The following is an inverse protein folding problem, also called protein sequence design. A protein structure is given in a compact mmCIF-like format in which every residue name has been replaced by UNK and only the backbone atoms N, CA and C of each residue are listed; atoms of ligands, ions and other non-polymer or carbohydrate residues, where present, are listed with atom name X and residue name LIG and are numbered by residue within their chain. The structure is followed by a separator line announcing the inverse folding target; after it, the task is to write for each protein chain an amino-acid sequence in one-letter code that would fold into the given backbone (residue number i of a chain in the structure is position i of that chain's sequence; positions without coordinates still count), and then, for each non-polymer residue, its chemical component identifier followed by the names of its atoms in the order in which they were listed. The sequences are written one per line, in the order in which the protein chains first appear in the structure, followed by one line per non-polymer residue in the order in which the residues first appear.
data_IF_730027795426
#
_entry.id   IF_730027795426
#
_cell.length_a   1.000
_cell.length_b   1.000
_cell.length_c   1.000
_cell.angle_alpha   90.00
_cell.angle_beta   90.00
_cell.angle_gamma   90.00
#
_symmetry.space_group_name_H-M   'P 1'
#
loop_
_entity.id
_entity.type
_entity.pdbx_description
1 polymer ?
#
# COMPACT_ATOMS: atom_id res chain seq x y z
N UNK A 1 18.95 -15.20 7.04
CA UNK A 1 18.54 -14.65 6.30
C UNK A 1 17.37 -14.06 6.00
N UNK A 2 16.79 -12.09 6.63
CA UNK A 2 15.58 -11.97 6.64
C UNK A 2 15.47 -11.71 5.37
N UNK A 3 13.98 -12.09 4.53
CA UNK A 3 13.95 -11.59 3.39
C UNK A 3 13.25 -10.13 3.71
N UNK A 4 13.79 -8.82 2.63
CA UNK A 4 13.73 -7.75 2.96
C UNK A 4 12.31 -7.08 2.41
N UNK A 5 11.14 -8.03 1.48
CA UNK A 5 9.70 -8.05 1.62
C UNK A 5 9.23 -9.27 1.56
N UNK A 6 7.95 -8.72 2.00
CA UNK A 6 6.82 -10.64 2.53
C UNK A 6 6.97 -11.11 1.40
N UNK A 7 6.79 -12.40 1.29
CA UNK A 7 6.38 -13.30 0.24
C UNK A 7 4.96 -13.86 0.15
N UNK A 8 4.44 -12.89 1.30
CA UNK A 8 2.60 -13.57 1.42
C UNK A 8 2.14 -12.09 1.64
N UNK A 9 0.74 -12.31 0.76
CA UNK A 9 -0.33 -11.14 0.95
C UNK A 9 -1.59 -11.83 1.82
N UNK A 10 -1.95 -10.80 2.77
CA UNK A 10 -3.71 -11.63 2.93
C UNK A 10 -4.53 -10.33 2.46
N UNK A 11 -5.88 -11.09 1.51
CA UNK A 11 -6.67 -10.79 0.73
C UNK A 11 -8.09 -10.41 1.62
N UNK A 12 -8.09 -10.88 3.17
CA UNK A 12 -8.76 -10.69 3.91
C UNK A 12 -8.55 -8.86 4.22
N UNK A 13 -6.97 -8.94 4.24
CA UNK A 13 -6.74 -7.44 5.03
C UNK A 13 -6.54 -6.64 3.72
N UNK A 14 -6.39 -7.01 2.65
CA UNK A 14 -6.34 -6.16 1.70
C UNK A 14 -8.18 -5.65 1.31
N UNK A 15 -9.03 -7.08 1.49
CA UNK A 15 -10.99 -6.65 1.07
C UNK A 15 -11.11 -5.28 2.32
N UNK A 16 -10.68 -5.53 3.69
CA UNK A 16 -10.76 -4.40 4.68
C UNK A 16 -10.32 -3.03 4.39
N UNK A 17 -9.07 -3.06 3.60
CA UNK A 17 -8.79 -1.85 3.73
C UNK A 17 -9.51 -1.20 2.12
N UNK A 18 -10.02 -2.26 1.71
CA UNK A 18 -11.07 -1.44 0.45
C UNK A 18 -12.18 -1.31 1.09
N UNK A 19 -12.77 -1.66 1.46
CA UNK A 19 -14.18 -1.60 2.08
C UNK A 19 -13.97 -0.10 3.28
N UNK A 20 -13.12 -0.42 4.19
CA UNK A 20 -12.86 1.03 4.83
C UNK A 20 -12.67 2.29 3.64
N UNK A 21 -12.15 1.83 2.53
CA UNK A 21 -11.93 3.79 1.34
C UNK A 21 -13.22 4.02 0.92
N UNK A 22 -14.25 2.67 0.82
CA UNK A 22 -15.38 2.99 0.36
C UNK A 22 -16.47 3.67 1.71
N UNK A 23 -16.07 3.60 2.67
CA UNK A 23 -17.27 3.48 3.98
C UNK A 23 -17.32 5.21 3.66
N UNK A 24 -18.72 5.17 3.86
CA UNK A 24 -19.48 6.29 4.17
C UNK A 24 -18.34 7.68 4.80
N UNK A 25 -18.27 7.14 6.13
CA UNK A 25 -17.42 8.14 6.89
C UNK A 25 -16.29 8.32 6.35
N UNK A 26 -15.78 7.70 5.71
CA UNK A 26 -14.26 7.85 5.44
C UNK A 26 -14.62 9.03 4.08
N UNK A 27 -15.46 8.57 3.07
CA UNK A 27 -15.69 9.10 1.32
C UNK A 27 -16.42 10.62 2.29
N UNK A 28 -17.06 10.99 3.09
CA UNK A 28 -17.88 12.41 3.74
C UNK A 28 -16.71 13.10 4.30
N UNK A 29 -15.49 12.82 4.77
CA UNK A 29 -14.16 13.68 4.91
C UNK A 29 -13.31 13.98 4.12
N UNK A 30 -13.34 13.19 3.19
CA UNK A 30 -12.41 13.87 1.70
C UNK A 30 -13.38 14.23 0.59
N UNK A 31 -14.88 14.45 0.95
CA UNK A 31 -15.71 15.21 0.26
C UNK A 31 -16.29 16.57 0.93
N UNK A 32 -16.01 16.57 2.05
CA UNK A 32 -15.66 17.78 2.81
C UNK A 32 -14.56 18.91 2.68
N UNK A 33 -13.56 18.04 2.62
CA UNK A 33 -11.76 18.79 2.45
C UNK A 33 -11.88 19.02 1.07
N UNK A 34 -11.77 18.80 0.10
CA UNK A 34 -11.21 18.43 -1.53
C UNK A 34 -12.37 18.27 -2.12
N UNK A 35 -13.73 18.35 -1.67
CA UNK A 35 -15.01 18.53 -2.94
C UNK A 35 -14.96 17.69 -3.64
N UNK A 36 -14.59 16.44 -3.72
CA UNK A 36 -14.56 15.06 -4.49
C UNK A 36 -14.56 13.17 -3.66
N UNK A 37 -15.53 13.08 -4.22
CA UNK A 37 -14.92 11.46 -3.29
C UNK A 37 -13.41 10.72 -3.66
N UNK A 38 -12.91 9.90 -3.12
CA UNK A 38 -11.73 9.63 -3.38
C UNK A 38 -12.07 8.14 -3.98
N UNK A 39 -11.19 8.68 -5.24
CA UNK A 39 -11.08 6.94 -6.17
C UNK A 39 -10.88 5.45 -5.49
N UNK A 40 -10.35 5.94 -4.57
CA UNK A 40 -9.99 4.19 -4.01
C UNK A 40 -8.98 3.43 -5.00
N UNK A 41 -8.34 3.82 -6.00
CA UNK A 41 -8.14 2.89 -6.85
C UNK A 41 -6.38 1.84 -6.46
N UNK A 42 -5.93 2.69 -5.65
CA UNK A 42 -4.90 2.16 -4.82
C UNK A 42 -5.30 0.92 -3.83
N UNK A 43 -5.93 0.89 -3.34
CA UNK A 43 -6.96 -0.35 -2.51
C UNK A 43 -7.45 -1.39 -3.60
N UNK A 44 -8.30 -0.95 -4.70
CA UNK A 44 -8.90 -2.05 -5.42
C UNK A 44 -7.76 -2.75 -6.52
N UNK A 45 -6.81 -1.79 -6.53
CA UNK A 45 -5.77 -2.33 -7.05
C UNK A 45 -4.84 -3.58 -6.19
N UNK A 46 -5.13 -3.10 -5.03
CA UNK A 46 -3.89 -3.93 -4.27
C UNK A 46 -5.10 -5.22 -4.03
N UNK A 47 -6.52 -5.18 -3.79
CA UNK A 47 -7.53 -6.24 -3.95
C UNK A 47 -7.33 -7.26 -4.85
N UNK A 48 -7.66 -6.80 -6.23
CA UNK A 48 -7.41 -7.29 -7.80
C UNK A 48 -5.84 -7.71 -7.60
N UNK A 49 -5.13 -7.92 -7.21
CA UNK A 49 -3.51 -8.06 -7.25
C UNK A 49 -3.62 -8.82 -6.05
N UNK A 50 -4.59 -9.30 -4.92
CA UNK A 50 -4.34 -10.50 -4.33
C UNK A 50 -5.35 -11.45 -4.84
N UNK A 51 -6.27 -11.05 -5.15
CA UNK A 51 -7.24 -12.36 -5.38
C UNK A 51 -6.54 -12.89 -6.94
N UNK A 52 -5.96 -12.29 -7.98
CA UNK A 52 -5.01 -13.34 -8.84
C UNK A 52 -3.61 -13.61 -8.77
N UNK A 53 -2.77 -13.02 -8.02
CA UNK A 53 -1.38 -13.45 -7.71
C UNK A 53 -1.19 -13.92 -6.52
N UNK A 54 -2.29 -13.97 -4.93
CA UNK A 54 -1.74 -14.73 -3.64
C UNK A 54 -0.94 -15.70 -3.74
N UNK A 55 -1.14 -16.81 -4.39
CA UNK A 55 -0.39 -17.82 -4.56
C UNK A 55 1.24 -18.16 -5.14
N UNK A 56 1.45 -16.39 -5.52
CA UNK A 56 2.76 -16.73 -6.41
C UNK A 56 3.58 -15.58 -5.11
N UNK A 57 4.63 -16.35 -4.69
CA UNK A 57 5.62 -15.72 -3.33
C UNK A 57 6.96 -14.70 -4.19
N UNK A 58 6.75 -14.84 -5.56
CA UNK A 58 7.96 -14.15 -6.25
C UNK A 58 7.19 -12.89 -6.81
N UNK A 59 5.76 -12.80 -7.34
CA UNK A 59 4.60 -11.54 -8.19
C UNK A 59 4.61 -10.72 -6.48
N UNK A 60 4.36 -11.19 -5.65
CA UNK A 60 3.97 -10.35 -4.44
C UNK A 60 5.13 -9.86 -4.16
N UNK A 61 6.28 -10.31 -3.77
CA UNK A 61 7.28 -9.50 -3.64
C UNK A 61 7.93 -8.46 -4.45
N UNK A 62 7.77 -8.52 -5.97
CA UNK A 62 7.81 -7.99 -7.29
C UNK A 62 6.81 -6.26 -6.72
N UNK A 63 5.92 -6.89 -6.11
CA UNK A 63 4.39 -5.89 -5.73
C UNK A 63 4.89 -5.19 -4.72
N UNK A 64 5.45 -5.56 -4.40
CA UNK A 64 6.17 -4.91 -2.68
C UNK A 64 7.21 -4.22 -2.84
N UNK A 65 8.18 -4.43 -3.91
CA UNK A 65 9.26 -3.56 -4.14
C UNK A 65 8.67 -2.43 -5.21
N UNK A 66 7.96 -2.78 -6.38
CA UNK A 66 7.17 -1.65 -6.76
C UNK A 66 6.93 0.00 -6.10
N UNK A 67 6.26 -1.32 -4.67
CA UNK A 67 5.08 -0.08 -4.03
C UNK A 67 6.40 0.87 -2.56
N UNK A 68 7.52 0.17 -3.08
CA UNK A 68 8.54 0.63 -2.42
C UNK A 68 9.33 1.91 -3.13
N UNK A 69 9.38 1.51 -4.03
CA UNK A 69 9.90 2.25 -5.19
C UNK A 69 9.46 3.92 -5.61
N UNK A 70 7.85 3.30 -5.91
CA UNK A 70 6.67 4.30 -6.00
C UNK A 70 6.75 5.19 -4.98
N UNK A 71 6.69 4.62 -3.41
CA UNK A 71 6.81 5.81 -2.44
C UNK A 71 7.99 6.27 -2.29
N UNK A 72 9.36 5.89 -2.70
CA UNK A 72 10.43 6.89 -2.90
C UNK A 72 10.27 7.97 -4.03
N UNK A 73 9.98 7.76 -5.06
CA UNK A 73 9.78 8.12 -5.74
C UNK A 73 9.04 9.46 -5.73
N UNK A 74 7.50 9.08 -4.60
CA UNK A 74 7.06 10.45 -4.14
C UNK A 74 7.52 10.57 -3.24
N UNK A 75 8.64 10.68 -2.51
CA UNK A 75 9.50 11.42 -1.28
C UNK A 75 10.59 11.93 -1.75
N UNK A 76 10.89 11.95 -3.31
CA UNK A 76 11.65 12.81 -4.02
C UNK A 76 11.07 14.39 -4.34
N UNK A 77 9.29 13.97 -4.65
CA UNK A 77 8.71 15.57 -4.86
C UNK A 77 8.86 16.63 -3.38
N UNK A 78 9.34 17.59 -3.28
CA UNK A 78 9.59 18.29 -2.64
C UNK A 78 9.37 18.88 -1.15
N UNK A 79 8.62 17.53 -0.34
CA UNK A 79 8.44 17.95 0.88
C UNK A 79 8.24 16.86 2.08
N UNK A 80 9.52 16.25 1.76
CA UNK A 80 9.92 15.25 2.93
C UNK A 80 10.71 15.45 3.72
N UNK A 81 10.80 15.34 4.81
CA UNK A 81 11.62 16.12 6.58
C UNK A 81 12.25 14.63 7.06
N UNK A 82 11.64 13.27 6.67
CA UNK A 82 12.07 12.30 7.65
C UNK A 82 12.41 11.30 6.57
N UNK A 83 13.43 10.99 7.13
CA UNK A 83 14.40 9.53 6.27
C UNK A 83 13.77 8.30 7.37
N UNK A 84 14.07 6.94 6.51
CA UNK A 84 13.88 5.41 6.76
C UNK A 84 15.27 5.56 7.84
N UNK A 85 14.62 4.71 9.16
CA UNK A 85 15.72 4.56 9.96
C UNK A 85 16.54 3.09 9.74
N UNK A 86 17.54 2.96 9.48
CA UNK A 86 18.29 2.11 9.29
C UNK A 86 18.09 1.03 10.30
N UNK A 87 17.16 -0.23 9.57
CA UNK A 87 17.36 -1.73 10.48
C UNK A 87 18.76 -1.97 11.35
N UNK A 88 19.49 -1.95 11.91
CA UNK A 88 20.78 -2.29 12.64
C UNK A 88 20.24 -4.03 12.34
N UNK A 89 21.34 -4.74 11.58
CA UNK A 89 21.08 -6.04 12.04
C UNK A 89 21.11 -6.17 13.12
N UNK A 90 19.42 -7.28 14.06
CA UNK A 90 19.85 -7.50 14.98
C UNK A 90 20.94 -8.44 15.32
N UNK A 91 21.99 -8.18 16.47
CA UNK A 91 22.83 -8.43 17.05
C UNK A 91 22.50 -10.07 17.68
#
# INVERSE_FOLDING_TARGET
MSAKYPTTMSCREAFDQLTSCYSIGGQFRNYYRHGDFTSCDKQVSKFKFCIVHSNDPVKVQEWYKEQASNNKMLQNSTGIIWQERETDPKK
#
